data_IF_750832113753
#
_entry.id   IF_750832113753
#
_cell.length_a   1.000
_cell.length_b   1.000
_cell.length_c   1.000
_cell.angle_alpha   90.00
_cell.angle_beta   90.00
_cell.angle_gamma   90.00
#
_symmetry.space_group_name_H-M   'P 1'
#
loop_
_entity.id
_entity.type
_entity.pdbx_description
1 polymer ?
#
# COMPACT_ATOMS: atom_id res chain seq x y z
N UNK A 1 6.05 -30.61 -5.24
CA UNK A 1 6.86 -29.93 -5.92
C UNK A 1 6.90 -29.65 -7.46
N UNK A 2 5.76 -28.78 -8.50
CA UNK A 2 6.31 -28.16 -9.29
C UNK A 2 7.23 -27.96 -9.78
N UNK A 3 7.88 -28.40 -10.82
CA UNK A 3 9.37 -27.48 -11.18
C UNK A 3 8.52 -26.51 -12.23
N UNK A 4 8.30 -25.27 -11.61
CA UNK A 4 8.45 -24.27 -12.56
C UNK A 4 9.50 -23.41 -12.73
N UNK A 5 10.17 -23.46 -13.80
CA UNK A 5 11.04 -22.82 -14.08
C UNK A 5 10.84 -21.65 -14.48
N UNK A 6 10.94 -20.46 -13.47
CA UNK A 6 11.03 -18.81 -13.92
C UNK A 6 11.76 -18.30 -14.81
N UNK A 7 11.12 -18.22 -16.20
CA UNK A 7 11.47 -17.86 -17.34
C UNK A 7 12.36 -16.25 -17.24
N UNK A 8 13.05 -16.31 -17.71
CA UNK A 8 13.75 -14.34 -17.94
C UNK A 8 12.95 -13.68 -18.54
N UNK A 9 11.78 -13.67 -19.22
CA UNK A 9 10.82 -12.65 -19.55
C UNK A 9 10.20 -12.23 -18.17
N UNK A 10 9.63 -12.87 -16.99
CA UNK A 10 9.20 -12.13 -16.02
C UNK A 10 10.47 -11.59 -15.13
N UNK A 11 11.50 -11.25 -15.79
CA UNK A 11 12.41 -10.53 -14.85
C UNK A 11 12.63 -8.66 -15.23
N UNK A 12 12.84 -8.05 -14.76
CA UNK A 12 13.45 -6.95 -14.71
C UNK A 12 14.68 -7.02 -14.89
N UNK A 13 15.62 -6.72 -15.95
CA UNK A 13 17.09 -6.88 -16.44
C UNK A 13 17.77 -5.87 -16.84
N UNK A 14 17.14 -5.10 -17.76
CA UNK A 14 17.47 -3.33 -18.03
C UNK A 14 17.71 -2.70 -16.58
N UNK A 15 19.19 -1.95 -16.70
CA UNK A 15 19.35 -1.00 -15.83
C UNK A 15 18.04 0.21 -15.87
N UNK A 16 17.87 0.60 -17.34
CA UNK A 16 16.86 1.83 -17.75
C UNK A 16 15.58 1.53 -17.52
N UNK A 17 14.81 -0.11 -17.58
CA UNK A 17 14.14 -0.36 -16.66
C UNK A 17 13.86 -0.01 -15.17
N UNK A 18 14.85 -0.48 -14.39
CA UNK A 18 15.39 0.11 -12.97
C UNK A 18 15.40 1.36 -13.15
N UNK A 19 15.94 2.02 -13.75
CA UNK A 19 15.96 3.50 -13.14
C UNK A 19 14.70 4.14 -13.52
N UNK A 20 13.55 3.63 -14.15
CA UNK A 20 12.73 4.43 -14.88
C UNK A 20 11.93 3.83 -13.24
N UNK A 21 11.97 2.60 -13.15
CA UNK A 21 10.78 2.53 -11.90
C UNK A 21 11.46 3.19 -10.48
N UNK A 22 12.69 3.99 -9.79
CA UNK A 22 13.16 4.53 -9.34
C UNK A 22 12.04 5.57 -9.46
N UNK A 23 12.33 6.23 -10.61
CA UNK A 23 11.93 7.90 -10.89
C UNK A 23 10.13 7.86 -11.15
N UNK A 24 9.32 6.96 -11.90
CA UNK A 24 7.73 6.56 -11.72
C UNK A 24 6.87 6.25 -11.14
N UNK A 25 7.68 4.71 -10.32
CA UNK A 25 7.29 3.74 -9.47
C UNK A 25 6.52 3.87 -8.17
N UNK A 26 5.20 3.84 -7.94
CA UNK A 26 4.71 4.10 -6.84
C UNK A 26 5.55 3.32 -5.57
N UNK A 27 5.89 4.42 -4.49
CA UNK A 27 6.69 3.28 -3.76
C UNK A 27 5.56 3.04 -2.46
N UNK A 28 6.06 1.67 -1.81
CA UNK A 28 5.22 1.31 -0.78
C UNK A 28 6.27 0.69 0.13
N UNK A 29 6.49 1.77 0.76
CA UNK A 29 7.12 1.58 2.17
C UNK A 29 6.89 0.38 3.56
N UNK A 30 7.03 -0.67 3.31
CA UNK A 30 6.95 -1.86 4.30
C UNK A 30 8.33 -1.60 5.12
N UNK A 31 8.12 -2.40 6.30
CA UNK A 31 8.49 -2.55 7.66
C UNK A 31 10.53 -2.75 6.90
N UNK A 32 10.52 -3.47 6.40
CA UNK A 32 11.78 -4.14 6.15
C UNK A 32 12.01 -3.74 4.53
N UNK A 33 11.27 -3.62 3.57
CA UNK A 33 11.20 -3.74 2.48
C UNK A 33 10.91 -1.93 2.16
N UNK A 34 10.97 -1.75 0.39
CA UNK A 34 10.58 -0.59 -0.11
C UNK A 34 10.10 -1.73 -1.22
N UNK A 35 8.49 -1.48 -1.94
CA UNK A 35 8.41 -2.15 -2.88
C UNK A 35 8.29 -0.70 -3.96
N UNK A 36 8.38 -1.02 -5.10
CA UNK A 36 7.81 -0.03 -6.05
C UNK A 36 7.05 -0.62 -7.11
N UNK A 37 5.93 -0.13 -7.32
CA UNK A 37 5.04 -0.75 -8.55
C UNK A 37 5.21 0.44 -9.53
N UNK A 38 4.87 -0.23 -10.71
CA UNK A 38 4.26 0.25 -12.25
C UNK A 38 3.52 -1.00 -12.89
N UNK A 39 1.86 -0.61 -13.44
CA UNK A 39 1.18 -1.34 -14.27
C UNK A 39 1.34 -1.17 -15.99
N UNK A 40 1.59 -2.75 -15.75
CA UNK A 40 2.02 -3.03 -17.80
C UNK A 40 1.36 -3.62 -17.79
N UNK A 41 1.24 -3.92 -19.44
CA UNK A 41 0.93 -5.33 -20.00
C UNK A 41 0.90 -6.74 -19.29
N UNK A 42 2.26 -6.74 -19.08
CA UNK A 42 2.87 -8.20 -18.51
C UNK A 42 3.73 -7.93 -17.14
N UNK A 43 3.40 -9.37 -16.36
CA UNK A 43 4.05 -9.01 -14.69
C UNK A 43 6.51 -8.92 -15.38
N UNK A 44 6.60 -8.32 -14.44
CA UNK A 44 7.97 -8.30 -14.18
C UNK A 44 8.02 -8.34 -12.99
N UNK A 45 9.75 -8.78 -12.19
CA UNK A 45 9.88 -8.59 -10.86
C UNK A 45 11.45 -8.37 -11.12
N UNK A 46 11.65 -7.10 -10.37
CA UNK A 46 12.93 -6.84 -10.16
C UNK A 46 13.26 -6.79 -8.44
N UNK A 47 13.99 -7.35 -7.94
CA UNK A 47 14.61 -7.24 -6.70
C UNK A 47 16.15 -6.95 -6.50
N UNK A 48 16.35 -6.18 -4.88
CA UNK A 48 17.44 -5.28 -4.70
C UNK A 48 17.54 -5.76 -3.59
N UNK A 49 18.43 -6.97 -3.36
CA UNK A 49 19.03 -6.47 -1.96
C UNK A 49 20.27 -5.79 -1.83
N UNK A 50 20.29 -4.80 -0.50
CA UNK A 50 21.64 -4.33 -0.01
C UNK A 50 22.24 -5.03 -0.54
N UNK A 51 24.20 -4.89 -0.64
CA UNK A 51 25.13 -5.31 -0.11
C UNK A 51 25.10 -5.57 1.80
N UNK A 52 25.05 -4.92 2.61
CA UNK A 52 24.98 -4.40 3.68
C UNK A 52 24.02 -5.72 4.38
N UNK A 53 23.36 -6.26 3.93
CA UNK A 53 22.31 -7.25 4.68
C UNK A 53 23.29 -8.73 4.01
N UNK A 54 24.02 -8.93 5.41
CA UNK A 54 24.72 -10.24 5.42
C UNK A 54 25.25 -11.05 4.34
N UNK A 55 26.18 -12.28 4.01
CA UNK A 55 26.86 -13.12 2.85
C UNK A 55 26.19 -13.13 1.61
N UNK A 56 26.58 -13.64 0.76
CA UNK A 56 25.80 -13.68 -0.78
C UNK A 56 24.75 -14.34 -0.53
N UNK A 57 24.88 -15.91 0.40
CA UNK A 57 24.47 -17.21 0.53
C UNK A 57 22.66 -16.05 1.25
N UNK A 58 22.74 -15.40 2.26
CA UNK A 58 21.51 -14.98 3.01
C UNK A 58 20.77 -14.15 1.61
N UNK A 59 21.53 -12.80 1.08
CA UNK A 59 21.33 -12.51 -0.06
C UNK A 59 20.30 -13.46 -1.40
N UNK A 60 20.91 -14.25 -1.55
CA UNK A 60 20.66 -15.55 -2.49
C UNK A 60 19.26 -16.08 -2.02
N UNK A 61 19.55 -16.58 -1.06
CA UNK A 61 17.90 -16.84 -0.08
C UNK A 61 16.40 -16.20 0.28
N UNK A 62 17.16 -15.02 0.33
CA UNK A 62 16.16 -13.77 0.43
C UNK A 62 15.54 -13.58 -1.37
N UNK A 63 16.11 -12.94 -1.88
CA UNK A 63 16.08 -13.49 -3.51
C UNK A 63 15.20 -14.36 -4.20
N UNK A 64 15.77 -15.62 -3.36
CA UNK A 64 15.03 -17.06 -4.23
C UNK A 64 13.13 -17.17 -3.12
N UNK A 65 13.03 -16.42 -1.86
CA UNK A 65 11.88 -16.19 -1.19
C UNK A 65 10.82 -15.61 -1.86
N UNK A 66 11.03 -14.73 -2.73
CA UNK A 66 10.14 -13.23 -2.74
C UNK A 66 9.68 -13.32 -4.15
N UNK A 67 10.97 -14.95 -5.15
CA UNK A 67 10.73 -15.19 -6.01
C UNK A 67 9.39 -15.87 -6.15
N UNK A 68 9.87 -17.04 -5.18
CA UNK A 68 8.70 -18.35 -5.05
C UNK A 68 7.34 -17.65 -4.98
N UNK A 69 7.01 -16.68 -3.55
CA UNK A 69 5.83 -15.78 -3.20
C UNK A 69 5.29 -14.96 -4.69
N UNK A 70 6.23 -14.33 -4.92
CA UNK A 70 5.88 -14.46 -6.85
C UNK A 70 5.28 -15.06 -7.60
N UNK A 71 5.76 -15.56 -7.71
CA UNK A 71 5.18 -17.18 -8.59
C UNK A 71 3.62 -17.55 -8.08
N UNK A 72 3.49 -17.85 -6.68
CA UNK A 72 2.18 -18.37 -6.47
C UNK A 72 1.51 -17.34 -6.63
N UNK A 73 1.30 -15.99 -6.45
CA UNK A 73 0.42 -14.81 -7.19
C UNK A 73 0.25 -14.53 -8.47
N UNK A 74 1.40 -14.63 -9.85
CA UNK A 74 1.58 -14.36 -10.81
C UNK A 74 0.18 -14.36 -11.77
N UNK A 75 -0.89 -14.94 -11.38
CA UNK A 75 -2.03 -15.28 -11.94
C UNK A 75 -3.20 -13.60 -12.21
N UNK A 76 -2.63 -12.82 -11.11
CA UNK A 76 -3.65 -11.94 -10.23
C UNK A 76 -3.43 -10.57 -11.49
N UNK A 77 -2.15 -9.87 -11.56
CA UNK A 77 -1.35 -8.63 -11.83
C UNK A 77 -0.34 -8.45 -12.83
N UNK A 78 -0.80 -7.69 -13.90
CA UNK A 78 -0.08 -7.12 -14.98
C UNK A 78 0.32 -6.10 -14.45
N UNK A 79 1.40 -5.92 -13.54
CA UNK A 79 2.00 -5.61 -12.53
C UNK A 79 3.71 -5.72 -12.86
N UNK A 80 4.33 -4.84 -13.12
CA UNK A 80 5.95 -4.45 -12.88
C UNK A 80 6.34 -4.33 -11.35
N UNK A 81 7.00 -5.29 -10.50
CA UNK A 81 7.10 -4.85 -9.13
C UNK A 81 8.69 -4.95 -8.39
N UNK A 82 9.16 -4.09 -7.92
CA UNK A 82 10.44 -3.61 -8.01
C UNK A 82 10.79 -3.83 -6.25
N UNK A 83 11.63 -4.80 -5.77
CA UNK A 83 11.64 -4.67 -4.01
C UNK A 83 12.98 -4.36 -3.81
N UNK A 84 13.13 -3.31 -2.63
CA UNK A 84 14.05 -2.76 -2.64
C UNK A 84 14.06 -3.41 -0.61
N UNK A 85 15.16 -3.54 -0.37
CA UNK A 85 15.80 -4.38 1.01
C UNK A 85 16.09 -3.19 1.51
N UNK A 86 15.55 -2.69 2.87
CA UNK A 86 16.17 -1.31 3.64
C UNK A 86 16.27 -1.67 5.15
N UNK A 87 16.04 -2.84 5.71
CA UNK A 87 15.99 -3.40 6.65
C UNK A 87 16.41 -4.98 6.83
N UNK A 88 17.54 -5.12 7.91
CA UNK A 88 17.55 -7.23 8.15
C UNK A 88 16.15 -7.79 9.02
N UNK A 89 16.48 -8.67 7.95
CA UNK A 89 15.37 -9.65 8.77
C UNK A 89 15.54 -10.18 9.70
N UNK A 90 14.86 -10.02 11.02
CA UNK A 90 14.83 -11.08 12.06
C UNK A 90 14.46 -12.51 12.13
N UNK A 91 13.48 -12.51 11.94
CA UNK A 91 12.85 -13.69 11.17
C UNK A 91 12.61 -14.25 10.02
N UNK A 92 12.33 -15.55 9.62
CA UNK A 92 11.93 -15.80 8.19
C UNK A 92 10.30 -15.84 7.95
N UNK A 93 10.01 -15.70 9.10
CA UNK A 93 7.98 -15.21 9.02
C UNK A 93 7.81 -13.98 9.12
N UNK A 94 8.44 -13.37 9.17
CA UNK A 94 8.47 -11.74 9.31
C UNK A 94 8.83 -11.50 7.70
N UNK A 95 9.56 -11.68 7.05
CA UNK A 95 9.41 -11.51 4.95
C UNK A 95 8.45 -12.44 4.78
N UNK A 96 7.50 -13.29 4.82
CA UNK A 96 6.87 -14.39 4.24
C UNK A 96 5.42 -13.27 4.88
N UNK A 97 5.27 -13.04 5.88
CA UNK A 97 4.01 -12.17 6.50
C UNK A 97 3.91 -10.95 5.69
N UNK A 98 4.86 -10.04 5.93
CA UNK A 98 5.03 -8.76 5.53
C UNK A 98 4.75 -8.87 3.60
N UNK A 99 5.67 -9.79 2.82
CA UNK A 99 5.33 -10.32 1.55
C UNK A 99 3.67 -10.82 1.05
N UNK A 100 3.19 -12.00 1.95
CA UNK A 100 1.83 -12.26 1.53
C UNK A 100 0.80 -11.13 1.82
N UNK A 101 1.27 -10.28 3.17
CA UNK A 101 0.60 -9.20 3.06
C UNK A 101 0.63 -7.97 1.99
N UNK A 102 1.46 -7.79 1.38
CA UNK A 102 1.83 -6.71 0.17
C UNK A 102 0.73 -7.49 -1.10
N UNK A 103 1.41 -8.84 -1.26
CA UNK A 103 0.49 -9.41 -2.14
C UNK A 103 -1.42 -9.41 -2.60
N UNK A 104 -1.87 -9.82 -1.41
CA UNK A 104 -3.16 -9.35 -0.66
C UNK A 104 -3.53 -8.09 -0.84
N UNK A 105 -2.82 -7.12 -0.31
CA UNK A 105 -3.29 -5.47 -0.52
C UNK A 105 -2.85 -5.19 -2.35
N UNK A 106 -1.82 -5.76 -3.23
CA UNK A 106 -2.10 -5.98 -4.44
C UNK A 106 -3.20 -6.37 -5.36
N UNK A 107 -3.45 -7.40 -4.89
CA UNK A 107 -5.02 -8.15 -5.64
C UNK A 107 -6.18 -7.27 -5.26
N UNK A 108 -5.96 -6.46 -3.85
CA UNK A 108 -7.29 -6.49 -3.63
C UNK A 108 -7.40 -5.41 -4.17
N UNK A 109 -6.70 -4.04 -4.34
CA UNK A 109 -6.35 -3.03 -4.52
C UNK A 109 -6.62 -3.12 -6.50
N UNK A 110 -5.93 -4.28 -7.15
CA UNK A 110 -6.00 -4.29 -8.18
C UNK A 110 -7.99 -4.60 -9.15
N UNK A 111 -7.73 -5.59 -8.48
CA UNK A 111 -9.95 -5.94 -8.26
C UNK A 111 -10.53 -4.72 -8.21
N UNK A 112 -10.27 -3.54 -7.06
CA UNK A 112 -10.83 -2.94 -7.24
C UNK A 112 -10.85 -1.68 -8.06
N UNK A 113 -9.06 -1.70 -8.62
CA UNK A 113 -9.32 -0.45 -9.70
C UNK A 113 -9.97 -1.04 -10.80
N UNK A 114 -9.74 -2.67 -11.20
CA UNK A 114 -9.79 -2.86 -12.64
C UNK A 114 -11.83 -2.54 -12.76
N UNK A 115 -12.25 -3.43 -11.23
CA UNK A 115 -13.87 -2.83 -11.36
C UNK A 115 -14.16 -1.30 -11.24
N UNK A 116 -13.18 -0.15 -11.67
CA UNK A 116 -13.39 1.10 -11.46
C UNK A 116 -12.65 1.78 -12.60
N UNK A 117 -11.91 1.07 -13.14
CA UNK A 117 -11.31 2.30 -14.37
C UNK A 117 -12.04 1.37 -15.74
N UNK A 118 -12.40 1.94 -16.53
CA UNK A 118 -12.33 2.38 -18.17
C UNK A 118 -11.37 3.45 -17.56
N UNK A 119 -11.30 4.46 -17.16
CA UNK A 119 -10.54 5.71 -16.64
C UNK A 119 -10.34 6.49 -15.39
N UNK A 120 -9.42 5.84 -14.45
CA UNK A 120 -9.03 6.32 -13.49
C UNK A 120 -7.58 6.51 -13.46
N UNK A 121 -6.91 6.66 -13.65
CA UNK A 121 -5.01 7.28 -13.06
C UNK A 121 -4.87 6.90 -11.42
N UNK A 122 -3.61 5.42 -11.51
CA UNK A 122 -3.40 4.98 -10.98
C UNK A 122 -2.71 5.95 -9.72
N UNK A 123 -2.41 6.94 -10.15
CA UNK A 123 -1.60 8.11 -9.20
C UNK A 123 -2.64 8.82 -8.22
N UNK A 124 -4.45 8.88 -8.74
CA UNK A 124 -5.53 9.37 -7.66
C UNK A 124 -5.59 8.38 -6.88
N UNK A 125 -5.90 6.83 -6.65
CA UNK A 125 -5.75 5.96 -6.07
C UNK A 125 -4.49 5.05 -4.93
N UNK A 126 -3.24 5.01 -5.21
CA UNK A 126 -2.40 4.87 -4.42
C UNK A 126 -2.00 6.35 -3.46
N UNK A 127 -2.41 6.25 -2.39
CA UNK A 127 -1.58 7.64 -1.87
C UNK A 127 -0.41 7.48 -1.56
N UNK A 128 0.35 8.77 -1.60
CA UNK A 128 1.48 9.06 -1.76
C UNK A 128 2.01 9.03 -0.17
N UNK A 129 2.78 7.94 0.95
CA UNK A 129 2.52 8.21 1.63
C UNK A 129 3.98 6.87 2.44
N UNK A 130 4.36 7.39 3.31
CA UNK A 130 5.29 7.30 4.62
C UNK A 130 4.44 6.97 5.41
N UNK A 131 3.22 5.66 5.24
CA UNK A 131 2.83 5.34 6.23
C UNK A 131 2.64 4.11 7.20
N UNK A 132 2.69 4.25 8.46
CA UNK A 132 3.05 2.79 8.92
C UNK A 132 2.06 1.61 8.25
N UNK A 133 2.45 0.64 8.73
CA UNK A 133 1.54 -0.64 8.29
C UNK A 133 0.08 -0.78 8.72
N UNK A 134 0.11 -0.45 10.19
CA UNK A 134 -1.37 -0.32 10.95
C UNK A 134 -2.28 0.62 10.08
N UNK A 135 -1.44 2.01 9.91
CA UNK A 135 -2.43 2.95 8.98
C UNK A 135 -3.16 2.71 7.61
N UNK A 136 -2.49 1.77 6.85
CA UNK A 136 -2.60 1.23 5.52
C UNK A 136 -3.72 0.40 5.93
N UNK A 137 -3.43 -0.37 6.94
CA UNK A 137 -4.95 -1.88 6.84
C UNK A 137 -6.07 -0.83 7.35
N UNK A 138 -6.41 0.15 7.95
CA UNK A 138 -7.34 0.76 8.43
C UNK A 138 -7.43 1.96 7.48
N UNK A 139 -7.00 2.16 6.69
CA UNK A 139 -7.23 3.12 5.26
C UNK A 139 -8.05 2.14 4.67
N UNK A 140 -7.50 0.86 4.56
CA UNK A 140 -7.91 0.12 3.22
C UNK A 140 -8.98 -0.20 3.65
N UNK A 141 -9.35 -0.85 5.42
CA UNK A 141 -10.65 -0.83 6.11
C UNK A 141 -12.00 -0.12 5.66
N UNK A 142 -11.54 1.21 6.04
CA UNK A 142 -12.22 2.27 5.62
C UNK A 142 -12.80 2.28 4.17
N UNK A 143 -11.75 1.86 3.10
CA UNK A 143 -12.17 2.04 1.74
C UNK A 143 -13.08 0.99 1.52
N UNK A 144 -13.18 0.04 2.13
CA UNK A 144 -13.87 -1.33 2.00
C UNK A 144 -15.17 -0.98 2.58
N UNK A 145 -15.29 -0.11 3.87
CA UNK A 145 -16.19 -0.03 4.56
C UNK A 145 -17.23 0.92 3.33
N UNK A 146 -16.82 1.97 2.49
CA UNK A 146 -17.16 3.05 1.60
C UNK A 146 -17.69 2.22 0.30
N UNK A 147 -16.73 1.73 -0.12
CA UNK A 147 -17.79 0.80 -1.10
C UNK A 147 -18.71 -0.24 -0.99
N UNK A 148 -18.74 -1.33 -0.17
CA UNK A 148 -19.51 -2.49 -0.12
C UNK A 148 -20.93 -1.77 1.07
N UNK A 149 -19.99 -1.74 2.36
CA UNK A 149 -21.17 -1.43 3.20
C UNK A 149 -21.66 0.26 3.05
N UNK A 150 -21.27 0.94 2.43
CA UNK A 150 -22.14 2.63 2.95
C UNK A 150 -23.10 2.45 1.26
N UNK A 151 -22.83 1.48 0.53
CA UNK A 151 -24.32 1.50 -0.49
C UNK A 151 -25.65 0.97 0.37
N UNK A 152 -25.42 0.35 1.25
CA UNK A 152 -26.78 -0.22 1.77
C UNK A 152 -27.47 0.50 3.04
N UNK A 153 -26.25 1.63 3.31
CA UNK A 153 -26.95 2.27 4.71
C UNK A 153 -27.17 3.69 3.91
N UNK A 154 -28.14 4.01 4.98
CA UNK A 154 -28.70 5.58 4.39
C UNK A 154 -27.46 6.62 4.63
N UNK A 155 -27.49 8.08 4.02
CA UNK A 155 -26.39 8.94 4.36
C UNK A 155 -26.88 9.55 5.92
N UNK A 156 -26.11 8.79 6.60
CA UNK A 156 -26.45 9.33 7.84
C UNK A 156 -25.57 10.27 8.78
N UNK A 157 -24.13 10.51 7.97
CA UNK A 157 -22.85 11.69 8.61
C UNK A 157 -23.83 12.74 8.46
N UNK A 158 -23.64 13.41 9.52
CA UNK A 158 -24.16 14.91 9.77
C UNK A 158 -22.97 16.06 9.25
N UNK A 159 -21.74 15.51 9.08
CA UNK A 159 -20.67 16.35 8.81
C UNK A 159 -20.22 16.25 7.43
N UNK A 160 -19.94 17.25 6.94
CA UNK A 160 -19.22 17.38 5.57
C UNK A 160 -17.86 18.02 5.81
N UNK A 161 -16.45 17.05 4.99
CA UNK A 161 -16.52 15.61 4.30
C UNK A 161 -17.05 14.22 5.25
N UNK A 162 -17.70 13.51 5.18
CA UNK A 162 -18.24 12.49 5.68
C UNK A 162 -17.50 11.71 6.81
N UNK A 163 -17.95 10.97 7.59
CA UNK A 163 -16.91 10.53 8.71
C UNK A 163 -15.99 9.87 8.29
N UNK A 164 -16.20 8.95 7.34
CA UNK A 164 -15.51 7.82 6.73
C UNK A 164 -14.38 8.49 5.97
N UNK A 165 -14.88 9.81 5.07
CA UNK A 165 -13.94 11.16 4.16
C UNK A 165 -13.13 11.36 5.41
N UNK A 166 -13.23 12.33 5.92
CA UNK A 166 -12.24 12.76 7.13
C UNK A 166 -11.76 11.77 8.06
N UNK A 167 -11.97 9.95 7.89
CA UNK A 167 -11.03 9.37 8.44
C UNK A 167 -9.89 8.99 7.66
N UNK A 168 -10.00 8.94 6.37
CA UNK A 168 -9.30 8.83 5.49
C UNK A 168 -7.94 9.84 5.60
N UNK A 169 -8.86 11.63 5.32
CA UNK A 169 -8.11 12.44 5.55
C UNK A 169 -7.12 12.96 6.58
N UNK A 170 -8.04 12.55 8.07
CA UNK A 170 -6.60 12.00 8.59
C UNK A 170 -5.71 11.21 8.99
N UNK A 171 -5.89 10.21 8.65
CA UNK A 171 -4.91 9.08 8.26
C UNK A 171 -4.05 9.62 7.18
N UNK A 172 -4.15 10.07 6.49
CA UNK A 172 -3.42 10.78 5.34
C UNK A 172 -2.37 11.59 5.69
N UNK A 173 -3.20 12.60 6.20
CA UNK A 173 -2.36 13.45 6.91
C UNK A 173 -1.38 13.73 7.81
N UNK A 174 -2.00 12.91 8.90
CA UNK A 174 -1.59 12.53 10.71
C UNK A 174 -1.61 11.32 10.65
N UNK A 175 -0.97 10.33 10.06
CA UNK A 175 -0.70 9.20 10.21
C UNK A 175 -1.94 8.50 11.42
N UNK A 176 -1.49 7.40 11.69
CA UNK A 176 -2.37 6.27 13.00
C UNK A 176 -2.58 6.97 13.92
N UNK A 177 -1.67 7.28 15.00
CA UNK A 177 -2.19 7.93 16.38
C UNK A 177 -2.60 9.37 16.33
N UNK A 178 -2.58 9.98 15.88
CA UNK A 178 -2.97 12.02 15.35
C UNK A 178 -4.50 11.31 14.55
N UNK A 179 -4.35 11.01 13.36
CA UNK A 179 -5.57 9.95 12.57
C UNK A 179 -6.47 9.95 13.92
N UNK A 180 -6.20 8.56 14.40
CA UNK A 180 -7.15 8.08 15.04
C UNK A 180 -8.10 9.06 16.11
N UNK A 181 -6.55 9.59 16.94
CA UNK A 181 -7.59 10.39 18.17
C UNK A 181 -8.79 11.46 17.20
N UNK A 182 -7.94 12.32 16.33
CA UNK A 182 -9.54 12.81 15.19
C UNK A 182 -10.35 12.45 14.92
N UNK A 183 -10.23 10.98 14.61
CA UNK A 183 -11.52 9.84 13.70
C UNK A 183 -12.23 10.04 14.77
N UNK A 184 -11.89 9.57 16.21
CA UNK A 184 -12.85 9.02 17.39
C UNK A 184 -13.30 10.04 18.18
N UNK A 185 -13.06 11.16 18.05
CA UNK A 185 -13.37 12.47 18.82
C UNK A 185 -14.63 13.40 17.64
N UNK A 186 -14.45 13.25 16.40
CA UNK A 186 -15.68 13.18 15.04
C UNK A 186 -16.78 12.10 15.38
N UNK A 187 -16.51 11.04 15.46
CA UNK A 187 -17.28 9.88 15.57
C UNK A 187 -18.38 10.12 16.70
N UNK A 188 -17.73 10.54 17.76
CA UNK A 188 -18.55 10.88 18.96
C UNK A 188 -19.41 12.00 19.08
N UNK A 189 -18.67 12.79 18.02
CA UNK A 189 -19.73 14.13 17.74
C UNK A 189 -20.59 14.04 16.50
N UNK A 190 -20.76 13.15 15.73
CA UNK A 190 -21.73 12.29 14.70
C UNK A 190 -22.65 11.37 15.64
N UNK A 191 -23.63 11.85 16.22
CA UNK A 191 -25.09 11.63 16.78
C UNK A 191 -25.91 12.55 16.52
N UNK A 192 -27.24 11.73 16.95
CA UNK A 192 -28.46 12.63 16.55
C UNK A 192 -28.85 13.55 17.63
N UNK A 193 -28.01 13.57 18.38
CA UNK A 193 -27.66 14.96 19.65
C UNK A 193 -26.74 15.68 19.53
N UNK A 194 -25.72 15.51 18.65
CA UNK A 194 -24.58 15.86 18.52
C UNK A 194 -24.32 17.24 17.24
N UNK A 195 -23.33 18.07 16.81
CA UNK A 195 -23.09 19.08 16.12
C UNK A 195 -23.53 18.39 14.52
N UNK A 196 -23.26 19.34 13.70
CA UNK A 196 -23.38 19.14 12.41
C UNK A 196 -22.88 20.27 11.43
N UNK A 197 -22.33 20.38 10.08
CA UNK A 197 -21.92 21.30 9.28
C UNK A 197 -20.49 20.79 8.71
N UNK A 198 -20.12 21.90 8.57
CA UNK A 198 -18.86 21.43 7.49
C UNK A 198 -17.67 21.78 8.83
N UNK A 199 -16.72 20.64 9.01
CA UNK A 199 -15.43 20.20 9.46
C UNK A 199 -14.19 19.51 9.01
N UNK A 200 -13.37 20.46 8.31
CA UNK A 200 -12.33 19.83 7.53
C UNK A 200 -11.32 19.44 8.85
N UNK A 201 -10.33 18.72 8.38
CA UNK A 201 -8.72 18.03 9.00
C UNK A 201 -8.11 19.50 9.41
N UNK A 202 -7.75 19.75 10.12
CA UNK A 202 -6.85 20.44 11.11
C UNK A 202 -5.43 20.25 9.63
N UNK A 203 -4.88 21.45 9.09
CA UNK A 203 -3.55 21.32 8.94
C UNK A 203 -2.78 20.70 9.28
N UNK A 204 -1.22 20.09 9.22
CA UNK A 204 -0.33 19.68 10.29
C UNK A 204 0.68 21.09 10.44
N UNK A 205 0.52 21.44 11.27
CA UNK A 205 1.30 22.29 12.02
C UNK A 205 2.74 22.24 11.52
N UNK A 206 3.24 23.35 10.58
CA UNK A 206 4.59 23.07 10.22
C UNK A 206 5.74 23.14 10.96
N UNK A 207 6.75 22.43 11.49
CA UNK A 207 8.02 22.67 12.32
C UNK A 207 9.07 23.36 11.20
N UNK A 208 8.51 24.16 9.90
CA UNK A 208 10.04 24.59 9.21
C UNK A 208 9.02 26.26 9.33
N UNK A 209 9.65 26.80 10.40
CA UNK A 209 10.73 27.96 10.78
C UNK A 209 10.81 28.40 12.07
N UNK A 210 12.02 27.69 12.87
CA UNK A 210 12.86 27.98 13.67
C UNK A 210 13.96 27.21 13.43
#
# INVERSE_FOLDING_TARGET
MKNCIYSKNYRICSQKEFQEFFNKGFCFDGSFFVLKIIVYDYPKLGIIVSRKFGNAVYRNYIKRIIRETFRCQTKICSVKVLIRQIRPFQCKKDLYFELKQFFYFLSDYYFLLMHKTGRLSLKEAIPSIKMSFITRVIFFIILFYQEYLSKFLPNACRFRPSCSGYALDALRVHGFFKGLYLITGRLLRCHPFGSFGYNPIPKPKNKQQR
#
